data_IF_714532578402
#
_entry.id   IF_714532578402
#
_cell.length_a   1.000
_cell.length_b   1.000
_cell.length_c   1.000
_cell.angle_alpha   90.00
_cell.angle_beta   90.00
_cell.angle_gamma   90.00
#
_symmetry.space_group_name_H-M   'P 1'
#
loop_
_entity.id
_entity.type
_entity.pdbx_description
1 polymer ?
#
# COMPACT_ATOMS: atom_id res chain seq x y z
N UNK A 1 -20.25 -6.30 -35.96
CA UNK A 1 -20.00 -4.56 -35.42
C UNK A 1 -20.66 -3.80 -34.87
N UNK A 2 -20.84 -3.51 -33.50
CA UNK A 2 -19.53 -2.89 -32.49
C UNK A 2 -19.19 -3.32 -31.03
N UNK A 3 -18.31 -2.80 -30.89
CA UNK A 3 -18.35 -3.55 -29.17
C UNK A 3 -18.60 -3.05 -28.46
N UNK A 4 -18.86 -4.10 -27.36
CA UNK A 4 -19.16 -3.22 -26.04
C UNK A 4 -17.69 -2.93 -25.08
N UNK A 5 -16.97 -1.65 -25.21
CA UNK A 5 -16.13 -1.50 -24.20
C UNK A 5 -16.36 -1.57 -22.81
N UNK A 6 -16.58 -2.74 -21.81
CA UNK A 6 -16.55 -2.96 -20.46
C UNK A 6 -15.28 -1.96 -20.31
N UNK A 7 -15.26 -1.17 -19.43
CA UNK A 7 -14.68 0.03 -18.66
C UNK A 7 -13.87 -0.54 -17.91
N UNK A 8 -12.22 -0.27 -18.55
CA UNK A 8 -11.14 -0.13 -17.91
C UNK A 8 -11.55 0.52 -16.51
N UNK A 9 -11.94 -0.62 -15.56
CA UNK A 9 -12.22 -0.47 -14.05
C UNK A 9 -10.91 -0.55 -13.48
N UNK A 10 -10.00 0.85 -13.85
CA UNK A 10 -8.51 0.75 -12.81
C UNK A 10 -8.59 -0.40 -11.79
N UNK A 11 -9.20 -1.15 -11.44
CA UNK A 11 -8.55 -2.23 -10.48
C UNK A 11 -6.94 -2.04 -10.22
N UNK A 12 -6.72 -1.19 -9.38
CA UNK A 12 -5.87 -0.90 -8.53
C UNK A 12 -5.43 -2.07 -7.86
N UNK A 13 -4.21 -2.60 -8.20
CA UNK A 13 -3.85 -4.09 -7.44
C UNK A 13 -3.88 -3.68 -6.07
N UNK A 14 -4.47 -4.61 -5.51
CA UNK A 14 -5.00 -4.65 -3.97
C UNK A 14 -3.92 -5.98 -3.19
N UNK A 15 -2.69 -5.51 -2.65
CA UNK A 15 -1.73 -6.67 -2.23
C UNK A 15 -2.29 -6.80 -0.58
N UNK A 16 -2.01 -8.04 -0.17
CA UNK A 16 -2.11 -8.49 0.83
C UNK A 16 -0.84 -7.43 1.66
N UNK A 17 -1.11 -7.31 2.91
CA UNK A 17 0.45 -7.26 4.04
C UNK A 17 1.48 -7.86 3.56
N UNK A 18 1.51 -8.64 3.46
CA UNK A 18 2.44 -10.06 3.37
C UNK A 18 3.07 -10.22 2.08
N UNK A 19 2.99 -9.38 0.68
CA UNK A 19 2.99 -9.27 -0.31
C UNK A 19 3.92 -7.69 -0.24
N UNK A 20 3.14 -7.26 0.75
CA UNK A 20 3.63 -5.67 0.64
C UNK A 20 4.91 -5.60 1.33
N UNK A 21 5.12 -6.54 2.94
CA UNK A 21 5.84 -6.45 3.36
C UNK A 21 7.31 -7.24 3.35
N UNK A 22 6.87 -8.18 2.04
CA UNK A 22 8.06 -8.37 1.10
C UNK A 22 8.43 -8.06 0.66
N UNK A 23 7.60 -6.75 -0.47
CA UNK A 23 8.65 -6.43 -1.25
C UNK A 23 8.58 -5.05 -1.08
N UNK A 24 8.45 -4.29 0.84
CA UNK A 24 8.43 -3.36 0.86
C UNK A 24 9.64 -2.66 0.87
N UNK A 25 10.63 -3.36 0.74
CA UNK A 25 12.04 -2.53 0.68
C UNK A 25 12.66 -2.19 -0.79
N UNK A 26 11.83 -3.14 -2.33
CA UNK A 26 12.06 -3.10 -2.93
C UNK A 26 11.09 -1.82 -3.71
N UNK A 27 9.30 -1.66 -3.17
CA UNK A 27 8.58 -0.97 -3.83
C UNK A 27 8.69 0.44 -2.60
N UNK A 28 9.06 0.73 -1.90
CA UNK A 28 8.74 1.55 -0.79
C UNK A 28 10.27 2.32 -0.21
N UNK A 29 11.06 1.43 -0.50
CA UNK A 29 12.25 1.49 0.38
C UNK A 29 12.59 1.99 1.70
N UNK A 30 11.28 1.27 2.22
CA UNK A 30 11.35 0.67 4.16
C UNK A 30 11.15 -0.89 4.42
N UNK A 31 11.84 -1.06 5.57
CA UNK A 31 11.78 -2.25 6.01
C UNK A 31 10.36 -2.37 6.38
N UNK A 32 10.38 -3.94 6.01
CA UNK A 32 8.93 -4.73 6.39
C UNK A 32 8.37 -3.93 8.06
N UNK A 33 9.51 -3.58 8.73
CA UNK A 33 8.60 -3.39 10.44
C UNK A 33 7.93 -1.73 10.40
N UNK A 34 8.46 -1.31 9.41
CA UNK A 34 8.07 -0.03 9.30
C UNK A 34 6.79 0.17 8.12
N UNK A 35 6.37 -0.76 7.32
CA UNK A 35 5.35 -1.29 6.43
C UNK A 35 4.70 -1.55 7.26
N UNK A 36 4.98 -3.01 8.46
CA UNK A 36 3.97 -3.38 9.32
C UNK A 36 3.29 -2.01 10.18
N UNK A 37 4.21 -1.02 11.43
CA UNK A 37 4.21 -0.54 11.94
C UNK A 37 3.02 0.30 11.20
N UNK A 38 3.27 0.79 10.23
CA UNK A 38 1.96 1.82 9.23
C UNK A 38 0.92 1.29 8.85
N UNK A 39 0.97 -0.19 8.53
CA UNK A 39 -0.67 -0.58 8.63
C UNK A 39 -1.29 -1.17 9.83
N UNK A 40 -0.28 -1.33 10.33
CA UNK A 40 -0.76 -1.97 11.87
C UNK A 40 -2.24 -1.47 12.81
N UNK A 41 -2.46 0.26 12.17
CA UNK A 41 -3.74 0.88 12.68
C UNK A 41 -4.58 0.50 11.34
N UNK A 42 -4.32 -0.12 10.39
CA UNK A 42 -5.50 -0.86 9.67
C UNK A 42 -6.17 -1.64 9.61
N UNK A 43 -7.07 -1.56 9.98
CA UNK A 43 -8.03 -2.79 10.09
C UNK A 43 -8.17 -3.94 8.86
N UNK A 44 -7.90 -3.27 7.63
CA UNK A 44 -7.91 -4.10 5.86
C UNK A 44 -7.03 -4.42 6.05
N UNK A 45 -6.99 -6.11 5.31
CA UNK A 45 -5.98 -6.82 5.13
C UNK A 45 -5.35 -6.65 3.90
N UNK A 46 -6.13 -5.69 2.81
CA UNK A 46 -5.27 -5.66 1.23
C UNK A 46 -5.44 -3.92 0.92
N UNK A 47 -4.27 -3.85 0.74
CA UNK A 47 -3.83 -2.63 0.28
C UNK A 47 -3.18 -1.99 -1.41
N UNK A 48 -4.02 -1.24 -1.94
CA UNK A 48 -2.79 -0.78 -3.03
C UNK A 48 -1.89 -0.01 -3.00
N UNK A 49 -0.79 -0.11 -3.91
CA UNK A 49 0.50 0.26 -3.45
C UNK A 49 0.47 1.90 -3.02
N UNK A 50 -0.66 2.78 -3.88
CA UNK A 50 -0.47 3.90 -3.61
C UNK A 50 -0.99 4.22 -1.79
N UNK A 51 -2.04 3.21 -1.90
CA UNK A 51 -2.98 3.77 -0.06
C UNK A 51 -1.48 3.04 1.14
N UNK A 52 -0.90 2.34 0.46
CA UNK A 52 0.24 1.57 1.71
C UNK A 52 1.52 2.93 1.25
N UNK A 53 1.53 3.27 0.27
CA UNK A 53 2.75 4.45 0.27
C UNK A 53 2.35 5.54 1.66
N UNK A 54 0.92 6.13 1.10
CA UNK A 54 0.32 7.45 1.86
C UNK A 54 0.35 6.64 3.58
N UNK A 55 0.01 5.42 4.36
CA UNK A 55 0.34 5.04 4.76
C UNK A 55 1.43 4.79 6.14
N UNK A 56 2.45 4.87 5.06
CA UNK A 56 3.62 4.80 5.04
C UNK A 56 4.43 6.23 5.42
N UNK A 57 4.62 6.97 4.21
CA UNK A 57 4.43 8.26 4.55
C UNK A 57 4.25 8.90 5.66
N UNK A 58 2.84 9.00 6.21
CA UNK A 58 1.93 9.42 7.37
C UNK A 58 2.92 8.80 8.59
N UNK A 59 3.17 7.54 8.61
CA UNK A 59 3.44 6.87 9.65
C UNK A 59 5.14 7.26 10.08
N UNK A 60 6.10 8.04 8.94
CA UNK A 60 7.05 8.42 9.19
C UNK A 60 7.16 9.67 9.46
N UNK A 61 6.56 10.66 8.78
CA UNK A 61 6.19 11.84 9.34
C UNK A 61 5.55 11.86 11.01
N UNK A 62 4.89 10.65 11.72
CA UNK A 62 4.19 11.12 12.85
C UNK A 62 5.63 10.38 13.80
N UNK A 63 6.50 9.55 13.52
CA UNK A 63 7.69 9.49 13.98
C UNK A 63 8.67 10.59 14.07
N UNK A 64 8.85 11.37 13.08
CA UNK A 64 9.57 12.86 12.77
C UNK A 64 8.78 13.79 13.41
N UNK A 65 8.15 13.96 14.79
CA UNK A 65 8.08 14.95 15.71
C UNK A 65 8.47 14.60 17.18
N UNK A 66 9.82 15.28 17.06
CA UNK A 66 10.86 15.41 18.13
C UNK A 66 11.38 16.67 18.08
#
# INVERSE_FOLDING_TARGET
>A
MPGSVKKKLTVLPQYTRAELMNHSEALFAVKAEVLAGALHEAAQQTFSIAEAQIRINQFLKAKVKE
#
